data_IF_679105644350
#
_entry.id   IF_679105644350
#
_cell.length_a   1.000
_cell.length_b   1.000
_cell.length_c   1.000
_cell.angle_alpha   90.00
_cell.angle_beta   90.00
_cell.angle_gamma   90.00
#
_symmetry.space_group_name_H-M   'P 1'
#
loop_
_entity.id
_entity.type
_entity.pdbx_description
1 polymer ?
#
# COMPACT_ATOMS: atom_id res chain seq x y z
N UNK A 1 54.33 13.13 -23.67
CA UNK A 1 53.18 13.57 -23.06
C UNK A 1 53.32 14.10 -21.63
N UNK A 2 52.90 15.69 -21.40
CA UNK A 2 53.04 16.13 -20.36
C UNK A 2 51.97 15.47 -19.33
N UNK A 3 52.42 16.07 -17.85
CA UNK A 3 51.84 15.69 -16.81
C UNK A 3 50.22 16.06 -16.80
N UNK A 4 49.85 17.13 -17.75
CA UNK A 4 48.33 17.75 -17.67
C UNK A 4 47.75 16.91 -18.83
N UNK A 5 48.21 16.40 -20.06
CA UNK A 5 48.22 15.47 -20.80
C UNK A 5 47.01 14.12 -20.15
N UNK A 6 48.25 13.42 -19.26
CA UNK A 6 47.36 12.18 -18.42
C UNK A 6 46.41 13.11 -17.28
N UNK A 7 46.11 13.86 -16.71
CA UNK A 7 45.41 14.35 -15.93
C UNK A 7 44.17 14.30 -16.58
N UNK A 8 43.96 14.93 -17.80
CA UNK A 8 42.70 15.43 -18.55
C UNK A 8 42.25 13.75 -19.55
N UNK A 9 43.35 13.19 -19.53
CA UNK A 9 42.72 11.81 -20.42
C UNK A 9 42.31 10.98 -19.37
N UNK A 10 43.06 10.97 -17.89
CA UNK A 10 41.96 10.50 -16.47
C UNK A 10 41.10 10.78 -16.20
N UNK A 11 40.47 11.67 -16.15
CA UNK A 11 39.39 12.80 -16.09
C UNK A 11 38.17 12.13 -16.91
N UNK A 12 38.50 11.83 -18.43
CA UNK A 12 37.88 11.65 -19.42
C UNK A 12 37.61 9.98 -19.02
N UNK A 13 38.39 9.31 -18.60
CA UNK A 13 38.34 7.87 -18.35
C UNK A 13 37.51 7.46 -16.95
N UNK A 14 38.13 8.65 -15.98
CA UNK A 14 36.70 8.55 -14.90
C UNK A 14 35.59 8.86 -15.25
N UNK A 15 34.93 9.90 -16.04
CA UNK A 15 34.31 10.95 -16.49
C UNK A 15 32.90 9.62 -17.14
N UNK A 16 34.08 9.11 -18.05
CA UNK A 16 33.16 7.88 -18.76
C UNK A 16 32.53 6.68 -18.04
N UNK A 17 33.14 6.35 -17.06
CA UNK A 17 32.99 5.15 -16.32
C UNK A 17 31.85 5.11 -14.70
N UNK A 18 32.22 6.50 -14.57
CA UNK A 18 30.75 7.40 -14.05
C UNK A 18 29.27 7.71 -14.80
N UNK A 19 29.73 7.91 -15.95
CA UNK A 19 28.17 7.62 -17.04
C UNK A 19 27.79 6.55 -17.46
N UNK A 20 28.28 5.44 -17.58
CA UNK A 20 28.55 4.07 -17.58
C UNK A 20 27.13 3.53 -16.62
N UNK A 21 28.09 3.36 -15.31
CA UNK A 21 27.52 3.33 -13.82
C UNK A 21 26.29 4.10 -13.70
N UNK A 22 26.41 5.06 -13.94
CA UNK A 22 24.84 5.98 -13.73
C UNK A 22 23.99 5.48 -14.75
N UNK A 23 23.95 5.18 -15.52
CA UNK A 23 22.97 4.52 -16.57
C UNK A 23 22.70 3.15 -15.99
N UNK A 24 23.98 2.05 -15.54
CA UNK A 24 23.69 0.64 -15.26
C UNK A 24 22.41 0.90 -13.60
N UNK A 25 22.90 1.73 -13.16
CA UNK A 25 22.45 2.18 -11.57
C UNK A 25 21.02 2.58 -11.94
N UNK A 26 20.59 3.46 -12.73
CA UNK A 26 19.35 3.66 -12.90
C UNK A 26 18.27 2.68 -13.89
N UNK A 27 19.01 1.68 -14.64
CA UNK A 27 18.34 0.54 -14.85
C UNK A 27 17.91 -0.02 -13.76
N UNK A 28 18.77 -0.43 -12.74
CA UNK A 28 18.76 -0.95 -11.67
C UNK A 28 17.56 -0.88 -10.44
N UNK A 29 17.48 0.41 -10.40
CA UNK A 29 16.90 1.53 -9.78
C UNK A 29 15.23 1.14 -10.22
N UNK A 30 14.99 1.04 -11.40
CA UNK A 30 14.01 1.12 -12.13
C UNK A 30 13.45 -0.33 -12.24
N UNK A 31 14.45 -1.40 -12.59
CA UNK A 31 13.88 -2.75 -12.13
C UNK A 31 13.36 -3.37 -10.17
N UNK A 32 14.24 -2.56 -9.64
CA UNK A 32 13.76 -2.53 -7.81
C UNK A 32 12.40 -2.41 -7.79
N UNK A 33 12.22 -0.73 -8.11
CA UNK A 33 10.87 -0.20 -8.27
C UNK A 33 9.69 -1.49 -8.50
N UNK A 34 9.50 -1.81 -9.92
CA UNK A 34 9.05 -2.51 -10.64
C UNK A 34 8.88 -4.44 -9.62
N UNK A 35 10.14 -4.31 -9.19
CA UNK A 35 9.79 -5.46 -7.88
C UNK A 35 9.18 -5.17 -7.01
N UNK A 36 9.48 -4.21 -6.04
CA UNK A 36 8.59 -3.66 -4.94
C UNK A 36 7.46 -3.75 -5.17
N UNK A 37 6.81 -2.96 -6.42
CA UNK A 37 5.19 -3.19 -6.77
C UNK A 37 4.96 -3.87 -6.60
N UNK A 38 5.04 -5.56 -7.52
CA UNK A 38 5.53 -6.50 -7.63
C UNK A 38 4.64 -6.96 -6.75
N UNK A 39 5.57 -6.92 -5.45
CA UNK A 39 5.68 -6.83 -4.22
C UNK A 39 4.49 -6.96 -3.31
N UNK A 40 4.66 -5.46 -3.12
CA UNK A 40 3.20 -4.57 -2.57
C UNK A 40 2.42 -5.79 -3.08
N UNK A 41 1.36 -5.83 -4.70
CA UNK A 41 0.52 -6.22 -5.07
C UNK A 41 0.27 -8.15 -4.40
N UNK A 42 1.34 -8.58 -4.37
CA UNK A 42 1.49 -9.86 -3.67
C UNK A 42 0.72 -10.05 -2.47
N UNK A 43 1.33 -9.24 -2.01
CA UNK A 43 0.95 -9.15 -0.07
C UNK A 43 -0.07 -8.89 0.29
N UNK A 44 -0.78 -7.63 -0.51
CA UNK A 44 -2.00 -7.02 -0.60
C UNK A 44 -3.32 -8.48 -1.05
N UNK A 45 -2.93 -9.09 -1.82
CA UNK A 45 -3.48 -10.60 -2.24
C UNK A 45 -3.51 -11.71 -1.11
N UNK A 46 -2.60 -11.88 -0.61
CA UNK A 46 -1.82 -12.95 0.07
C UNK A 46 -2.85 -12.80 1.49
N UNK A 47 -2.67 -11.03 1.86
CA UNK A 47 -2.95 -10.85 3.40
C UNK A 47 -4.68 -10.64 3.09
N UNK A 48 -5.43 -10.46 1.97
CA UNK A 48 -7.11 -10.53 1.49
C UNK A 48 -7.03 -12.03 1.94
N UNK A 49 -6.44 -12.65 1.42
CA UNK A 49 -6.87 -14.32 1.65
C UNK A 49 -6.83 -14.72 3.15
N UNK A 50 -5.81 -14.66 3.80
CA UNK A 50 -5.54 -15.23 5.03
C UNK A 50 -6.48 -14.22 5.57
N UNK A 51 -7.24 -12.98 5.89
CA UNK A 51 -8.01 -12.11 6.72
C UNK A 51 -9.63 -13.18 6.57
N UNK A 52 -10.34 -13.39 4.81
CA UNK A 52 -10.77 -14.05 4.98
C UNK A 52 -10.92 -15.50 5.39
N UNK A 53 -10.16 -15.65 5.20
CA UNK A 53 -9.62 -17.49 5.57
C UNK A 53 -10.12 -17.57 7.31
N UNK A 54 -9.61 -16.47 7.91
CA UNK A 54 -9.88 -16.33 9.66
C UNK A 54 -10.99 -15.88 10.27
N UNK A 55 -11.72 -15.20 9.22
CA UNK A 55 -13.44 -14.92 9.34
C UNK A 55 -13.83 -16.00 8.92
N UNK A 56 -13.57 -16.89 8.07
CA UNK A 56 -14.23 -18.05 7.89
C UNK A 56 -13.96 -18.81 8.47
N UNK A 57 -12.95 -19.24 8.95
CA UNK A 57 -12.38 -20.29 10.11
C UNK A 57 -13.42 -20.06 11.36
N UNK A 58 -13.61 -18.94 11.95
CA UNK A 58 -14.23 -18.44 13.20
C UNK A 58 -15.92 -18.56 12.91
N UNK A 59 -15.71 -18.31 11.89
CA UNK A 59 -17.50 -18.22 11.47
C UNK A 59 -17.78 -20.06 11.33
N UNK A 60 -17.20 -20.88 10.75
CA UNK A 60 -17.46 -21.94 10.78
C UNK A 60 -17.12 -22.89 12.01
N UNK A 61 -16.23 -22.26 12.66
CA UNK A 61 -16.33 -23.28 14.19
C UNK A 61 -17.38 -22.82 15.39
N UNK A 62 -18.01 -21.63 15.29
CA UNK A 62 -18.55 -21.00 15.92
C UNK A 62 -20.64 -21.96 15.18
N UNK A 63 -20.60 -22.13 14.13
CA UNK A 63 -21.55 -23.04 13.55
C UNK A 63 -21.39 -24.43 13.77
N UNK A 64 -20.01 -25.26 13.63
CA UNK A 64 -19.88 -26.36 13.99
C UNK A 64 -20.11 -26.56 15.49
N UNK A 65 -19.96 -25.99 16.45
CA UNK A 65 -19.49 -26.29 17.74
C UNK A 65 -20.41 -25.03 18.63
N UNK A 66 -21.70 -25.14 17.96
CA UNK A 66 -22.23 -23.99 18.87
C UNK A 66 -23.08 -24.40 19.99
N UNK A 67 -23.12 -25.68 20.50
CA UNK A 67 -23.26 -26.21 21.71
C UNK A 67 -22.38 -26.96 22.54
N UNK A 68 -20.56 -26.37 22.32
CA UNK A 68 -19.80 -26.56 23.11
C UNK A 68 -18.33 -25.73 22.25
N UNK A 69 -18.40 -24.51 22.39
CA UNK A 69 -17.61 -23.71 22.44
C UNK A 69 -16.86 -23.66 23.36
N UNK A 70 -15.90 -23.84 22.83
CA UNK A 70 -14.07 -23.80 23.64
C UNK A 70 -13.73 -22.23 23.64
N UNK A 71 -13.80 -21.67 24.45
CA UNK A 71 -13.47 -20.10 24.37
C UNK A 71 -12.06 -19.79 24.27
N UNK A 72 -10.98 -20.84 24.32
CA UNK A 72 -9.92 -20.44 23.60
C UNK A 72 -9.42 -20.36 22.67
N UNK A 73 -10.22 -21.39 21.95
CA UNK A 73 -10.15 -21.34 20.45
C UNK A 73 -10.94 -20.52 19.74
N UNK A 74 -12.00 -19.94 20.17
CA UNK A 74 -12.49 -18.56 19.87
C UNK A 74 -11.88 -17.45 20.48
N UNK A 75 -11.03 -17.47 21.26
CA UNK A 75 -9.96 -16.33 21.83
C UNK A 75 -8.76 -16.40 20.66
N UNK A 76 -8.55 -17.53 20.30
CA UNK A 76 -7.16 -17.02 19.12
C UNK A 76 -7.37 -16.79 17.57
N UNK A 77 -8.52 -17.51 17.54
CA UNK A 77 -9.05 -17.56 16.04
C UNK A 77 -9.55 -16.11 16.05
N UNK A 78 -9.89 -14.87 17.38
CA UNK A 78 -10.34 -13.86 17.03
C UNK A 78 -9.11 -13.25 17.06
N UNK A 79 -8.20 -13.61 18.20
CA UNK A 79 -6.73 -12.78 17.73
C UNK A 79 -5.91 -12.88 16.33
N UNK A 80 -6.14 -13.75 16.15
CA UNK A 80 -5.97 -14.06 14.67
C UNK A 80 -6.12 -13.48 13.29
N UNK A 81 -7.46 -13.16 13.45
CA UNK A 81 -8.55 -12.29 12.24
C UNK A 81 -8.21 -10.85 12.71
N UNK A 82 -8.04 -10.52 14.16
CA UNK A 82 -7.57 -8.98 14.42
C UNK A 82 -5.95 -8.31 13.89
N UNK A 83 -5.11 -9.68 13.77
CA UNK A 83 -3.82 -9.91 13.41
C UNK A 83 -3.50 -9.50 11.30
N UNK A 84 -4.48 -10.41 11.17
CA UNK A 84 -4.99 -10.27 9.49
C UNK A 84 -5.18 -9.51 9.30
N UNK A 85 -6.54 -9.38 9.59
CA UNK A 85 -6.61 -7.65 9.67
C UNK A 85 -5.48 -6.24 9.34
N UNK A 86 -4.31 -6.57 10.49
CA UNK A 86 -3.59 -5.43 10.44
C UNK A 86 -2.83 -5.35 9.67
N UNK A 87 -2.39 -6.75 9.19
CA UNK A 87 -1.25 -6.93 8.01
C UNK A 87 -2.07 -6.42 6.70
N UNK A 88 -3.46 -6.86 6.42
CA UNK A 88 -3.92 -6.44 5.68
C UNK A 88 -4.10 -4.77 5.42
N UNK A 89 -4.79 -4.00 6.34
CA UNK A 89 -4.11 -2.79 6.20
C UNK A 89 -2.29 -2.25 6.24
N UNK A 90 -1.45 -2.65 6.80
CA UNK A 90 -0.31 -2.24 5.99
C UNK A 90 0.12 -2.64 4.77
N UNK A 91 -0.89 -3.74 3.76
CA UNK A 91 -0.43 -4.89 2.76
C UNK A 91 -1.04 -3.49 2.14
N UNK A 92 -2.20 -2.71 2.26
CA UNK A 92 -2.76 -1.76 1.27
C UNK A 92 -1.92 -0.51 1.55
N UNK A 93 -1.44 -0.07 2.64
CA UNK A 93 -0.40 0.98 2.84
C UNK A 93 0.89 0.78 1.88
N UNK A 94 1.24 -0.41 1.63
CA UNK A 94 2.63 -0.70 0.70
C UNK A 94 1.99 -0.40 -0.55
N UNK A 95 0.87 -0.86 -1.12
CA UNK A 95 0.77 -0.93 -2.61
C UNK A 95 0.70 1.06 -2.89
N UNK A 96 0.08 1.64 -1.18
CA UNK A 96 0.53 3.23 -1.40
C UNK A 96 1.43 3.35 -2.26
N UNK A 97 2.80 3.34 -1.21
CA UNK A 97 3.92 3.49 -1.14
C UNK A 97 4.65 3.00 -2.21
N UNK A 98 4.18 2.19 -2.87
CA UNK A 98 4.84 1.28 -4.52
C UNK A 98 4.30 1.76 -5.66
N UNK A 99 3.46 2.65 -5.32
CA UNK A 99 2.36 2.82 -6.90
C UNK A 99 2.75 4.42 -7.50
N UNK A 100 3.19 4.69 -8.32
CA UNK A 100 3.70 5.84 -9.05
C UNK A 100 2.19 7.16 -8.88
N UNK A 101 1.41 6.27 -8.82
CA UNK A 101 -0.14 7.47 -8.71
C UNK A 101 -1.14 6.64 -7.74
N UNK A 102 -1.63 7.23 -6.62
CA UNK A 102 -2.26 6.62 -5.87
C UNK A 102 -3.76 7.92 -5.55
N UNK A 103 -4.50 7.67 -6.72
CA UNK A 103 -5.15 8.59 -6.59
C UNK A 103 -6.47 8.29 -6.71
N UNK A 104 -7.41 8.75 -6.72
CA UNK A 104 -9.12 8.16 -6.81
C UNK A 104 -9.29 7.50 -8.26
N UNK A 105 -9.10 8.05 -9.24
CA UNK A 105 -9.29 7.89 -10.44
C UNK A 105 -8.57 6.26 -10.63
N UNK A 106 -7.11 6.23 -10.24
CA UNK A 106 -6.18 5.16 -10.05
C UNK A 106 -7.27 4.27 -9.81
N UNK A 107 -7.94 4.20 -8.28
CA UNK A 107 -8.11 2.71 -7.40
C UNK A 107 -9.69 2.77 -8.15
N UNK A 108 -10.43 3.74 -8.52
CA UNK A 108 -11.29 3.06 -9.20
C UNK A 108 -11.69 2.53 -10.89
N UNK A 109 -10.49 2.60 -11.54
CA UNK A 109 -9.82 1.79 -12.29
C UNK A 109 -9.32 -0.17 -12.04
N UNK A 110 -9.05 0.03 -10.96
CA UNK A 110 -8.22 -0.99 -10.24
C UNK A 110 -9.67 -1.78 -10.21
N UNK A 111 -10.97 -0.84 -8.94
CA UNK A 111 -12.11 -1.77 -9.12
C UNK A 111 -12.66 -2.53 -10.38
N UNK A 112 -12.87 -1.39 -11.55
CA UNK A 112 -13.23 -1.54 -12.73
C UNK A 112 -12.76 -2.75 -13.29
N UNK A 113 -11.41 -3.17 -13.35
CA UNK A 113 -10.68 -4.15 -13.81
C UNK A 113 -10.83 -5.37 -12.85
N UNK A 114 -11.00 -5.89 -11.70
CA UNK A 114 -11.21 -6.70 -10.68
C UNK A 114 -9.67 -6.77 -10.01
N UNK A 115 -8.56 -5.72 -9.91
CA UNK A 115 -7.99 -5.94 -9.29
C UNK A 115 -8.29 -5.18 -7.67
N UNK A 116 -9.29 -4.82 -7.41
CA UNK A 116 -9.33 -4.57 -5.82
C UNK A 116 -10.95 -5.22 -6.07
N UNK A 117 -11.58 -5.20 -5.14
CA UNK A 117 -13.05 -5.56 -4.60
C UNK A 117 -13.84 -4.04 -4.84
N UNK A 118 -15.13 -4.20 -5.21
CA UNK A 118 -15.97 -2.91 -4.79
C UNK A 118 -15.77 -2.56 -3.32
N UNK A 119 -15.96 -3.61 -2.91
CA UNK A 119 -16.11 -3.17 -0.66
C UNK A 119 -14.21 -3.16 -0.30
N UNK A 120 -13.49 -3.62 -1.21
CA UNK A 120 -12.24 -3.45 -0.44
C UNK A 120 -11.62 -1.84 -1.21
N UNK A 121 -12.55 -0.86 -2.07
CA UNK A 121 -12.27 0.39 -2.47
C UNK A 121 -11.95 1.47 -1.78
N UNK A 122 -13.38 1.26 -0.29
CA UNK A 122 -12.69 2.30 1.10
C UNK A 122 -11.45 1.89 1.68
N UNK A 123 -10.81 0.91 1.27
CA UNK A 123 -9.46 1.03 1.92
C UNK A 123 -8.96 1.41 1.71
N UNK A 124 -8.31 1.37 0.45
CA UNK A 124 -6.91 2.37 -0.17
C UNK A 124 -7.67 3.83 -0.40
N UNK A 125 -9.13 4.61 -0.40
CA UNK A 125 -9.49 5.33 -0.15
C UNK A 125 -9.21 6.13 1.23
N UNK A 126 -8.98 5.23 2.22
CA UNK A 126 -8.82 5.85 3.39
C UNK A 126 -7.27 6.00 3.90
N UNK A 127 -6.17 5.69 3.21
CA UNK A 127 -4.93 5.47 3.06
C UNK A 127 -4.64 6.48 1.93
N UNK A 128 -5.17 7.15 1.19
CA UNK A 128 -4.93 8.61 0.50
C UNK A 128 -4.33 9.07 1.70
N UNK A 129 -3.06 9.79 0.87
CA UNK A 129 -3.07 11.22 1.54
C UNK A 129 -3.56 12.36 0.63
N UNK A 130 -4.56 12.90 1.19
CA UNK A 130 -5.26 14.28 0.23
C UNK A 130 -4.08 15.00 -0.14
N UNK A 131 -3.78 15.60 -1.64
CA UNK A 131 -3.75 16.38 -2.15
C UNK A 131 -4.49 17.51 -1.30
N UNK A 132 -3.84 18.09 -0.23
CA UNK A 132 -4.87 19.11 0.39
C UNK A 132 -5.44 20.28 -0.49
N UNK A 133 -7.07 20.33 -1.01
CA UNK A 133 -7.10 21.83 -1.41
C UNK A 133 -7.30 22.47 -0.17
N UNK A 134 -6.75 23.46 -0.23
CA UNK A 134 -6.57 24.89 0.11
C UNK A 134 -8.00 25.05 0.63
N UNK A 135 -7.94 25.19 2.32
CA UNK A 135 -8.64 25.49 3.07
C UNK A 135 -9.25 26.67 3.07
N UNK A 136 -10.60 26.95 2.12
CA UNK A 136 -11.26 27.82 2.17
C UNK A 136 -12.96 27.32 1.23
N UNK A 137 -13.65 26.97 2.63
CA UNK A 137 -15.27 27.00 2.90
C UNK A 137 -15.15 26.55 4.44
N UNK A 138 -15.46 27.91 4.67
CA UNK A 138 -15.87 28.14 5.87
C UNK A 138 -17.45 27.56 6.37
N UNK A 139 -17.52 26.74 6.75
CA UNK A 139 -18.91 26.32 7.35
C UNK A 139 -19.42 27.73 8.01
N UNK A 140 -20.47 28.44 7.80
CA UNK A 140 -21.12 29.41 8.40
C UNK A 140 -22.17 28.31 9.35
N UNK A 141 -22.05 28.16 10.54
CA UNK A 141 -23.16 27.51 11.20
C UNK A 141 -24.11 28.75 11.67
N UNK A 142 -24.85 28.73 11.02
CA UNK A 142 -26.10 29.50 11.34
C UNK A 142 -26.94 28.73 12.32
N UNK A 143 -26.56 29.04 13.46
CA UNK A 143 -27.22 28.67 14.74
C UNK A 143 -28.24 29.67 15.08
N UNK A 144 -29.77 28.65 15.24
CA UNK A 144 -31.42 28.94 15.50
C UNK A 144 -31.23 29.41 16.98
N UNK A 145 -31.51 30.78 17.48
CA UNK A 145 -31.71 30.66 18.77
C UNK A 145 -32.98 29.73 19.81
N UNK A 146 -33.00 29.17 20.60
CA UNK A 146 -34.02 28.61 21.40
C UNK A 146 -35.04 29.40 21.95
N UNK A 147 -36.24 29.39 20.81
CA UNK A 147 -37.68 30.71 21.71
C UNK A 147 -37.78 29.97 22.83
N UNK A 148 -38.30 30.76 24.40
CA UNK A 148 -38.50 30.49 25.08
C UNK A 148 -39.95 29.75 24.75
#
# INVERSE_FOLDING_TARGET
MTLNDLLEYSGWLIGLAGFVYAIYANREASRLKDLARAEAWNLYQAANVACGTTQGALKMYKAKHASNLDGDVVEQLAKADALTLGVFHDAVRHVQVAEPRFDSKTIDAWVSAGKVSLDHRVNFVRVMVEDAPNQAKSVSVHNPAPSR
#
